data_IF_342258040513
#
_entry.id   IF_342258040513
#
_cell.length_a   1.000
_cell.length_b   1.000
_cell.length_c   1.000
_cell.angle_alpha   90.00
_cell.angle_beta   90.00
_cell.angle_gamma   90.00
#
_symmetry.space_group_name_H-M   'P 1'
#
loop_
_entity.id
_entity.type
_entity.pdbx_description
1 polymer ?
#
# COMPACT_ATOMS: atom_id res chain seq x y z
N UNK A 1 19.12 4.46 3.29
CA UNK A 1 19.35 3.91 1.52
C UNK A 1 18.23 2.61 1.45
N UNK A 2 17.00 2.66 1.71
CA UNK A 2 15.92 1.57 2.22
C UNK A 2 14.87 2.29 1.17
N UNK A 3 14.72 3.32 0.56
CA UNK A 3 13.40 3.67 -0.31
C UNK A 3 13.55 2.89 -1.84
N UNK A 4 14.43 2.59 -2.00
CA UNK A 4 14.73 1.47 -3.21
C UNK A 4 14.08 0.42 -2.83
N UNK A 5 14.60 -0.36 -2.31
CA UNK A 5 14.32 -1.87 -2.02
C UNK A 5 12.35 -1.68 -2.16
N UNK A 6 12.01 -1.53 -1.07
CA UNK A 6 10.51 -1.66 -0.91
C UNK A 6 9.87 -1.43 -2.15
N UNK A 7 9.98 -0.60 -2.74
CA UNK A 7 9.72 0.19 -4.27
C UNK A 7 9.54 -1.23 -5.58
N UNK A 8 11.07 -1.75 -5.48
CA UNK A 8 11.44 -2.87 -6.35
C UNK A 8 10.23 -4.04 -5.96
N UNK A 9 10.31 -4.23 -4.60
CA UNK A 9 9.49 -5.18 -4.40
C UNK A 9 8.15 -5.27 -4.46
N UNK A 10 7.99 -3.84 -4.51
CA UNK A 10 5.98 -3.34 -4.75
C UNK A 10 6.06 -3.83 -6.30
N UNK A 11 7.12 -3.38 -7.08
CA UNK A 11 6.95 -3.77 -8.11
C UNK A 11 7.33 -5.06 -8.82
N UNK A 12 7.80 -5.65 -8.19
CA UNK A 12 7.50 -7.56 -8.70
C UNK A 12 6.35 -8.19 -7.99
N UNK A 13 5.75 -7.74 -6.57
CA UNK A 13 4.94 -8.18 -6.42
C UNK A 13 3.57 -7.72 -7.05
N UNK A 14 3.71 -6.32 -7.62
CA UNK A 14 2.26 -6.14 -8.79
C UNK A 14 2.39 -6.59 -10.03
N UNK A 15 3.80 -7.28 -10.68
CA UNK A 15 3.57 -7.68 -11.77
C UNK A 15 3.09 -9.21 -11.25
N UNK A 16 3.39 -10.48 -10.42
CA UNK A 16 2.78 -11.40 -10.20
C UNK A 16 1.54 -11.31 -9.99
N UNK A 17 0.54 -10.44 -9.40
CA UNK A 17 -0.85 -10.23 -9.11
C UNK A 17 -1.09 -9.59 -10.31
N UNK A 18 -0.77 -9.21 -11.61
CA UNK A 18 -0.75 -9.17 -12.64
C UNK A 18 -0.96 -10.23 -13.25
N UNK A 19 -0.11 -10.72 -13.52
CA UNK A 19 -0.02 -12.03 -14.39
C UNK A 19 -1.18 -13.09 -13.45
N UNK A 20 -1.85 -13.21 -12.30
CA UNK A 20 -3.01 -13.74 -11.68
C UNK A 20 -4.07 -13.53 -12.08
N UNK A 21 -4.34 -12.22 -12.90
CA UNK A 21 -5.35 -11.35 -13.05
C UNK A 21 -5.92 -11.31 -12.02
N UNK A 22 -5.77 -11.09 -10.90
CA UNK A 22 -5.74 -10.40 -9.67
C UNK A 22 -6.39 -8.58 -10.12
N UNK A 23 -7.58 -8.40 -9.65
CA UNK A 23 -8.39 -7.29 -10.31
C UNK A 23 -7.45 -6.19 -9.51
N UNK A 24 -7.46 -5.02 -10.17
CA UNK A 24 -6.76 -3.40 -9.52
C UNK A 24 -7.38 -2.85 -8.43
N UNK A 25 -8.52 -3.12 -7.58
CA UNK A 25 -8.43 -2.71 -5.98
C UNK A 25 -8.32 -3.68 -5.34
N UNK A 26 -7.94 -5.53 -5.48
CA UNK A 26 -7.52 -6.30 -4.82
C UNK A 26 -5.72 -6.14 -4.39
N UNK A 27 -5.21 -5.40 -5.61
CA UNK A 27 -3.79 -5.59 -6.00
C UNK A 27 -3.75 -4.07 -5.01
N UNK A 28 -4.48 -2.97 -5.20
CA UNK A 28 -4.04 -1.93 -4.31
C UNK A 28 -4.12 -2.42 -2.59
N UNK A 29 -5.29 -3.35 -2.44
CA UNK A 29 -5.18 -3.77 -0.99
C UNK A 29 -4.23 -4.19 -0.28
N UNK A 30 -3.48 -5.16 -1.66
CA UNK A 30 -2.44 -6.41 -0.96
C UNK A 30 -1.06 -5.51 -0.84
N UNK A 31 -0.70 -4.19 -1.77
CA UNK A 31 0.37 -3.62 -2.01
C UNK A 31 0.22 -2.37 -0.98
N UNK A 32 -0.94 -2.07 -0.40
CA UNK A 32 -1.05 -1.40 0.71
C UNK A 32 -0.74 -2.28 2.27
N UNK A 33 -1.05 -3.47 2.00
CA UNK A 33 -0.61 -3.85 3.26
C UNK A 33 0.75 -4.73 2.81
N UNK A 34 1.46 -4.41 1.79
CA UNK A 34 2.86 -4.88 1.88
C UNK A 34 3.31 -3.83 2.26
N UNK A 35 3.52 -2.75 2.02
CA UNK A 35 4.00 -1.36 2.47
C UNK A 35 3.69 -1.19 4.02
N UNK A 36 2.77 -1.76 4.67
CA UNK A 36 2.39 -1.92 6.12
C UNK A 36 3.56 -3.07 6.74
N UNK A 37 3.54 -3.93 5.86
CA UNK A 37 4.42 -5.63 6.79
C UNK A 37 5.86 -4.74 6.89
N UNK A 38 6.34 -3.96 6.24
CA UNK A 38 7.65 -3.43 6.17
C UNK A 38 8.04 -2.68 7.76
N UNK A 39 6.31 -2.25 8.53
CA UNK A 39 6.62 -1.54 9.12
C UNK A 39 5.33 -0.38 9.35
N UNK A 40 5.59 0.61 10.73
CA UNK A 40 4.51 2.01 10.37
C UNK A 40 4.98 3.22 9.29
N UNK A 41 3.93 2.97 8.65
CA UNK A 41 3.81 4.17 7.06
C UNK A 41 3.22 5.26 6.84
N UNK A 42 3.46 6.63 6.54
CA UNK A 42 3.06 7.50 6.92
C UNK A 42 1.81 7.75 5.43
N UNK A 43 0.48 7.89 5.71
CA UNK A 43 -0.48 7.73 4.19
C UNK A 43 0.44 8.53 3.18
N UNK A 44 1.03 9.65 2.93
CA UNK A 44 1.23 10.30 1.79
C UNK A 44 2.44 9.71 0.90
N UNK A 45 2.84 8.60 2.23
CA UNK A 45 4.19 7.82 1.42
C UNK A 45 3.93 6.70 0.83
N UNK A 46 2.55 5.89 1.20
CA UNK A 46 2.15 4.25 1.01
C UNK A 46 1.93 5.65 -0.42
N UNK A 47 0.28 6.19 -0.55
CA UNK A 47 -0.13 6.67 -1.72
C UNK A 47 1.11 7.04 -2.77
N UNK A 48 1.68 7.91 -3.06
CA UNK A 48 3.10 7.89 -3.54
C UNK A 48 3.54 6.78 -4.24
N UNK A 49 3.95 5.95 -3.40
CA UNK A 49 4.67 4.30 -3.82
C UNK A 49 3.58 3.82 -4.87
N UNK A 50 2.59 3.45 -4.49
CA UNK A 50 1.71 2.97 -5.21
C UNK A 50 1.35 3.74 -6.54
N UNK A 51 1.32 4.70 -6.45
CA UNK A 51 1.45 5.95 -7.60
C UNK A 51 2.60 5.80 -8.43
N UNK A 52 3.69 5.77 -8.01
CA UNK A 52 4.70 5.08 -9.23
C UNK A 52 4.47 4.17 -10.10
N UNK A 53 3.45 2.88 -9.03
CA UNK A 53 3.06 1.71 -9.87
C UNK A 53 2.22 1.98 -10.90
N UNK A 54 1.50 3.28 -10.99
CA UNK A 54 0.56 3.74 -11.80
C UNK A 54 -0.99 3.80 -11.28
N UNK A 55 -0.97 3.46 -10.23
CA UNK A 55 -2.58 3.75 -9.31
C UNK A 55 -2.81 5.10 -9.11
N UNK A 56 -4.24 5.77 -9.36
CA UNK A 56 -4.84 6.98 -8.84
C UNK A 56 -4.51 7.31 -7.54
N UNK A 57 -3.81 8.19 -6.79
CA UNK A 57 -3.87 8.68 -5.78
C UNK A 57 -4.86 8.65 -5.02
N UNK A 58 -6.07 9.60 -5.40
CA UNK A 58 -7.49 9.23 -4.55
C UNK A 58 -7.69 7.63 -4.83
N UNK A 59 -7.63 7.44 -5.78
CA UNK A 59 -8.60 5.87 -4.92
C UNK A 59 -7.83 5.29 -4.06
N UNK A 60 -6.05 5.26 -4.05
CA UNK A 60 -5.08 4.58 -3.12
C UNK A 60 -5.58 4.94 -1.88
N UNK A 61 -6.10 6.43 -1.76
CA UNK A 61 -6.47 7.29 -0.20
C UNK A 61 -7.00 6.81 -0.01
N UNK A 62 -8.82 6.97 -0.82
CA UNK A 62 -9.70 6.60 -0.35
C UNK A 62 -9.79 5.17 0.44
N UNK A 63 -9.54 4.29 -0.74
CA UNK A 63 -8.96 2.71 0.05
C UNK A 63 -8.54 2.75 1.28
N UNK A 64 -7.19 3.00 1.21
CA UNK A 64 -6.35 3.53 2.93
C UNK A 64 -7.39 3.85 3.86
N UNK A 65 -8.16 5.33 3.53
CA UNK A 65 -9.03 4.86 4.58
C UNK A 65 -10.41 4.70 4.79
N UNK A 66 -10.49 4.10 3.51
CA UNK A 66 -11.79 3.18 3.58
C UNK A 66 -11.74 1.65 5.04
N UNK A 67 -11.04 1.45 5.00
CA UNK A 67 -10.38 -0.12 5.23
C UNK A 67 -9.69 0.15 6.88
N UNK A 68 -9.68 1.77 7.01
CA UNK A 68 -9.32 1.80 8.24
C UNK A 68 -10.36 1.58 9.28
N UNK A 69 -9.06 0.71 10.65
CA UNK A 69 -9.54 -0.20 11.75
C UNK A 69 -10.27 -1.76 10.86
N UNK A 70 -10.37 -2.00 9.67
CA UNK A 70 -10.24 -4.00 9.48
C UNK A 70 -8.46 -4.28 9.26
N UNK A 71 -7.82 -4.50 8.11
CA UNK A 71 -6.65 -5.50 7.92
C UNK A 71 -5.30 -3.87 8.44
N UNK A 72 -5.43 -2.84 8.83
CA UNK A 72 -4.72 -1.41 9.47
C UNK A 72 -5.40 -0.90 10.07
N UNK A 73 -4.87 0.08 11.11
CA UNK A 73 -5.19 1.54 12.02
C UNK A 73 -4.17 2.35 11.52
N UNK A 74 -4.73 3.61 11.84
CA UNK A 74 -4.11 4.63 11.95
C UNK A 74 -3.89 5.31 13.35
N UNK A 75 -2.43 5.41 13.57
CA UNK A 75 -1.64 5.89 14.85
C UNK A 75 -1.95 7.39 15.10
N UNK A 76 -1.59 7.72 16.20
CA UNK A 76 -1.99 9.20 16.77
C UNK A 76 -0.93 10.42 16.23
N UNK A 77 0.24 9.56 15.36
CA UNK A 77 1.27 10.65 14.90
C UNK A 77 0.65 10.29 13.48
N UNK A 78 0.20 10.16 12.79
CA UNK A 78 -0.61 9.94 11.50
C UNK A 78 -0.10 8.85 10.85
N UNK A 79 1.17 7.43 11.19
CA UNK A 79 1.35 6.71 10.30
C UNK A 79 0.18 5.77 10.35
N UNK A 80 0.31 5.09 9.39
CA UNK A 80 -0.56 3.57 9.32
C UNK A 80 0.46 2.23 9.70
N UNK A 81 -0.45 1.40 10.17
CA UNK A 81 0.78 0.20 10.66
C UNK A 81 -0.90 -0.81 10.90
N UNK A 82 -0.30 -2.44 10.15
CA UNK A 82 -1.15 -3.46 10.40
C UNK A 82 -1.68 -3.42 11.48
N UNK A 83 -2.78 -3.94 11.46
CA UNK A 83 -3.69 -4.42 12.59
C UNK A 83 -3.39 -5.88 13.31
N UNK A 84 -2.65 -6.40 14.25
CA UNK A 84 -2.61 -7.56 14.19
C UNK A 84 -3.86 -8.92 14.81
#
# INVERSE_FOLDING_TARGET
MYADELQQELLALDTVLQDREVNRNERATILIAECLGSGPMPGPEIIDRLHQLGFNRRHVGIRLERDRGGPWRRTDDGHYQLNP
#
